data_IF_638786544030
#
_entry.id   IF_638786544030
#
_cell.length_a   1.000
_cell.length_b   1.000
_cell.length_c   1.000
_cell.angle_alpha   90.00
_cell.angle_beta   90.00
_cell.angle_gamma   90.00
#
_symmetry.space_group_name_H-M   'P 1'
#
loop_
_entity.id
_entity.type
_entity.pdbx_description
1 polymer ?
#
# COMPACT_ATOMS: atom_id res chain seq x y z
N UNK A 1 -5.76 14.33 7.93
CA UNK A 1 -5.24 15.56 8.26
C UNK A 1 -3.93 14.82 9.37
N UNK A 2 -2.82 15.09 8.12
CA UNK A 2 -1.19 14.46 8.50
C UNK A 2 -0.97 15.93 9.11
N UNK A 3 -0.12 15.86 8.74
CA UNK A 3 1.13 17.55 9.56
C UNK A 3 0.41 18.79 9.25
N UNK A 4 -0.63 18.61 8.05
CA UNK A 4 -1.52 19.85 7.99
C UNK A 4 -2.85 19.72 8.88
N UNK A 5 -3.33 19.07 9.54
CA UNK A 5 -4.76 19.17 9.96
C UNK A 5 -4.05 19.51 12.20
N UNK A 6 -5.24 19.37 12.48
CA UNK A 6 -5.27 19.87 13.96
C UNK A 6 -5.08 18.44 15.04
N UNK A 7 -5.35 17.39 14.16
CA UNK A 7 -4.80 15.88 15.13
C UNK A 7 -3.79 15.60 14.98
N UNK A 8 -2.95 16.12 14.35
CA UNK A 8 -1.41 15.60 14.06
C UNK A 8 -0.91 14.91 15.46
N UNK A 9 -0.96 15.04 16.54
CA UNK A 9 -0.22 14.75 17.85
C UNK A 9 -0.86 13.33 17.98
N UNK A 10 -2.38 13.33 18.10
CA UNK A 10 -3.29 12.20 18.17
C UNK A 10 -2.83 10.90 17.40
N UNK A 11 -2.92 11.57 16.11
CA UNK A 11 -2.90 10.47 15.42
C UNK A 11 -1.41 9.84 15.28
N UNK A 12 -0.19 10.32 15.29
CA UNK A 12 1.00 10.16 15.74
C UNK A 12 1.05 8.87 17.41
N UNK A 13 0.42 9.44 17.67
CA UNK A 13 0.20 8.54 19.05
C UNK A 13 -0.24 7.17 19.04
N UNK A 14 -1.71 6.83 18.49
CA UNK A 14 -2.18 6.40 17.81
C UNK A 14 -1.39 5.13 16.82
N UNK A 15 -0.95 6.05 15.86
CA UNK A 15 0.37 5.32 14.93
C UNK A 15 1.05 4.59 15.43
N UNK A 16 2.23 5.25 16.88
CA UNK A 16 2.70 4.73 17.59
C UNK A 16 2.71 3.30 18.52
N UNK A 17 1.43 3.41 18.77
CA UNK A 17 0.88 2.60 19.49
C UNK A 17 0.32 1.28 18.82
N UNK A 18 -0.09 1.47 17.84
CA UNK A 18 -0.18 0.47 16.59
C UNK A 18 1.11 -0.26 15.96
N UNK A 19 1.82 0.47 16.01
CA UNK A 19 2.98 0.21 15.45
C UNK A 19 4.27 -0.54 16.59
N UNK A 20 3.70 -0.27 18.04
CA UNK A 20 4.53 -1.31 19.12
C UNK A 20 3.86 -2.40 19.15
N UNK A 21 2.61 -2.98 19.00
CA UNK A 21 2.18 -4.35 18.75
C UNK A 21 2.99 -5.34 17.87
N UNK A 22 3.48 -6.33 18.39
CA UNK A 22 3.88 -7.44 17.70
C UNK A 22 3.78 -8.20 16.75
N UNK A 23 2.31 -8.12 16.12
CA UNK A 23 1.31 -8.52 15.45
C UNK A 23 1.95 -7.55 13.83
N UNK A 24 2.45 -6.42 14.05
CA UNK A 24 3.16 -5.48 13.39
C UNK A 24 4.24 -5.33 12.58
N UNK A 25 4.51 -5.76 11.55
CA UNK A 25 5.91 -5.54 11.10
C UNK A 25 5.76 -4.52 9.72
N UNK A 26 6.77 -3.98 10.31
CA UNK A 26 7.01 -2.86 9.10
C UNK A 26 8.09 -3.34 7.93
N UNK A 27 7.24 -3.26 6.42
CA UNK A 27 8.03 -3.63 5.70
C UNK A 27 8.91 -2.45 4.45
N UNK A 28 10.18 -2.00 4.49
CA UNK A 28 10.31 -1.04 3.88
C UNK A 28 10.56 -0.93 2.52
N UNK A 29 10.18 -0.44 1.24
CA UNK A 29 10.35 -0.63 0.01
C UNK A 29 12.13 -0.57 -0.23
N UNK A 30 12.52 -1.34 -0.91
CA UNK A 30 14.09 -1.58 -1.64
C UNK A 30 14.28 -1.15 -3.11
N UNK A 31 15.14 -1.67 -4.14
CA UNK A 31 15.33 -1.81 -5.10
C UNK A 31 14.46 -2.87 -5.81
N UNK A 32 13.89 -3.46 -5.67
CA UNK A 32 13.36 -4.97 -5.76
C UNK A 32 11.55 -3.87 -6.29
N UNK A 33 11.64 -3.06 -5.02
CA UNK A 33 10.36 -2.71 -4.91
C UNK A 33 9.97 -1.58 -6.04
N UNK A 34 11.01 -0.78 -5.76
CA UNK A 34 10.93 0.26 -7.02
C UNK A 34 10.89 -0.43 -8.52
N UNK A 35 11.66 -1.44 -8.79
CA UNK A 35 11.58 -2.23 -10.11
C UNK A 35 10.25 -2.73 -10.26
N UNK A 36 9.16 -3.49 -9.48
CA UNK A 36 8.22 -3.50 -9.70
C UNK A 36 6.85 -2.28 -9.69
N UNK A 37 7.16 -1.36 -8.82
CA UNK A 37 6.67 -0.06 -9.10
C UNK A 37 6.24 0.56 -10.74
N UNK A 38 7.53 0.18 -11.19
CA UNK A 38 7.97 0.77 -12.42
C UNK A 38 7.15 -0.08 -13.85
N UNK A 39 6.88 -1.64 -13.43
CA UNK A 39 6.06 -2.63 -14.15
C UNK A 39 4.33 -2.04 -14.00
N UNK A 40 3.81 -2.24 -12.85
CA UNK A 40 2.73 -1.88 -12.31
C UNK A 40 2.33 -0.06 -12.98
N UNK A 41 2.72 0.45 -12.64
CA UNK A 41 3.22 1.84 -13.44
C UNK A 41 2.28 1.41 -14.99
N UNK A 42 3.41 1.12 -15.67
CA UNK A 42 3.42 1.21 -17.21
C UNK A 42 2.69 0.28 -17.48
N UNK A 43 1.97 -0.65 -17.14
CA UNK A 43 0.96 -1.60 -17.33
C UNK A 43 -0.73 -1.05 -16.92
N UNK A 44 -0.72 0.07 -16.11
CA UNK A 44 -1.87 0.76 -15.60
C UNK A 44 -1.85 2.08 -16.35
N UNK A 45 -0.84 2.30 -16.74
CA UNK A 45 -0.59 3.38 -17.85
C UNK A 45 -1.18 3.04 -19.72
N UNK A 46 -0.66 2.43 -20.05
CA UNK A 46 -1.14 0.86 -21.00
C UNK A 46 -2.43 0.87 -21.23
N UNK A 47 -3.11 0.93 -20.05
CA UNK A 47 -4.51 0.16 -19.99
C UNK A 47 -5.59 1.65 -19.68
N UNK A 48 -4.95 2.52 -19.36
CA UNK A 48 -5.80 3.74 -19.02
C UNK A 48 -6.25 3.69 -18.13
N UNK A 49 -5.66 3.33 -16.75
CA UNK A 49 -6.29 2.98 -15.63
C UNK A 49 -5.10 3.93 -14.61
N UNK A 50 -4.63 4.63 -14.45
CA UNK A 50 -4.08 5.51 -13.18
C UNK A 50 -4.43 5.25 -11.92
N UNK A 51 -3.64 4.99 -10.95
CA UNK A 51 -4.14 5.08 -9.72
C UNK A 51 -3.01 5.88 -8.79
N UNK A 52 -3.49 6.42 -7.65
CA UNK A 52 -3.14 7.52 -6.72
C UNK A 52 -1.30 6.71 -6.85
N UNK A 53 -0.01 7.97 -6.29
CA UNK A 53 0.71 7.19 -6.62
C UNK A 53 1.43 6.55 -5.12
N UNK A 54 0.88 6.72 -3.96
CA UNK A 54 0.87 5.96 -2.96
C UNK A 54 0.59 4.53 -2.72
N UNK A 55 -0.46 3.99 -3.83
CA UNK A 55 -1.29 2.81 -3.96
C UNK A 55 -0.07 2.03 -4.59
N UNK A 56 0.51 2.70 -5.55
CA UNK A 56 1.37 1.99 -6.79
C UNK A 56 2.75 1.70 -6.12
N UNK A 57 3.16 2.07 -5.17
CA UNK A 57 4.62 2.12 -3.96
C UNK A 57 3.66 0.44 -3.21
N UNK A 58 2.31 1.04 -2.37
CA UNK A 58 1.68 -0.44 -1.65
C UNK A 58 1.54 -1.76 -2.59
N UNK A 59 0.96 -1.44 -3.78
CA UNK A 59 0.95 -2.70 -4.52
C UNK A 59 2.31 -3.31 -5.16
N UNK A 60 3.28 -2.64 -5.52
CA UNK A 60 4.48 -2.83 -5.54
C UNK A 60 5.18 -3.73 -4.74
N UNK A 61 5.37 -3.32 -3.01
CA UNK A 61 5.32 -3.95 -1.98
C UNK A 61 4.94 -5.38 -1.91
N UNK A 62 3.47 -5.11 -1.94
CA UNK A 62 2.85 -6.15 -1.85
C UNK A 62 3.03 -7.61 -2.74
N UNK A 63 3.56 -7.01 -3.70
CA UNK A 63 3.55 -8.33 -4.74
C UNK A 63 5.08 -8.45 -4.83
N UNK A 64 5.58 -7.67 -4.38
CA UNK A 64 7.45 -8.25 -4.57
C UNK A 64 7.31 -9.22 -3.35
N UNK A 65 6.38 -9.21 -2.37
CA UNK A 65 6.49 -9.83 -0.55
C UNK A 65 5.62 -11.38 -1.29
N UNK A 66 4.80 -10.97 -1.90
CA UNK A 66 3.81 -12.06 -2.49
C UNK A 66 2.53 -12.16 -0.89
N UNK A 67 2.16 -11.04 -0.57
CA UNK A 67 1.41 -10.87 0.54
C UNK A 67 -0.09 -10.53 -0.30
N UNK A 68 -1.19 -11.11 0.47
CA UNK A 68 -2.08 -10.40 0.17
C UNK A 68 -2.53 -9.09 0.70
N UNK A 69 -3.04 -8.09 -0.09
CA UNK A 69 -3.01 -6.64 0.32
C UNK A 69 -4.81 -6.90 0.70
N UNK A 70 -5.10 -6.40 2.10
CA UNK A 70 -6.50 -5.81 2.51
C UNK A 70 -6.84 -4.52 2.31
N UNK A 71 -7.50 -3.93 1.60
CA UNK A 71 -7.87 -2.93 1.12
C UNK A 71 -9.31 -2.59 1.05
N UNK A 72 -9.73 -1.56 1.48
CA UNK A 72 -11.31 -1.27 0.77
C UNK A 72 -11.04 -0.19 -0.17
N UNK A 73 -10.33 0.23 -0.77
CA UNK A 73 -9.76 0.83 -1.86
C UNK A 73 -10.30 0.15 -3.53
N UNK A 74 -10.78 0.20 -4.19
CA UNK A 74 -11.22 -0.14 -5.40
C UNK A 74 -10.31 -0.08 -6.56
N UNK A 75 -9.48 1.14 -6.24
CA UNK A 75 -8.21 0.95 -7.45
C UNK A 75 -7.40 -0.46 -7.67
N UNK A 76 -6.78 -1.19 -6.22
CA UNK A 76 -5.95 -2.00 -6.30
C UNK A 76 -6.91 -3.48 -7.30
N UNK A 77 -7.95 -3.73 -7.30
CA UNK A 77 -8.26 -4.64 -8.31
C UNK A 77 -8.20 -4.41 -10.04
N UNK A 78 -7.44 -3.29 -10.53
CA UNK A 78 -6.80 -2.92 -11.48
C UNK A 78 -5.50 -3.74 -11.93
N UNK A 79 -4.53 -3.85 -10.57
CA UNK A 79 -3.64 -4.15 -10.81
C UNK A 79 -2.77 -5.85 -10.89
N UNK A 80 -2.65 -6.04 -11.87
CA UNK A 80 -2.20 -7.37 -12.38
C UNK A 80 -1.63 -8.07 -11.33
N UNK A 81 -1.17 -9.18 -11.44
CA UNK A 81 -0.41 -10.19 -10.43
C UNK A 81 -0.33 -9.66 -8.44
N UNK A 82 -1.26 -8.55 -8.23
CA UNK A 82 -1.84 -8.43 -6.81
C UNK A 82 -2.69 -9.29 -6.20
N UNK A 83 -2.46 -9.62 -5.31
CA UNK A 83 -3.43 -11.03 -4.13
C UNK A 83 -4.14 -9.69 -3.86
N UNK A 84 -5.72 -9.63 -3.30
CA UNK A 84 -6.36 -9.40 -2.35
C UNK A 84 -6.85 -9.94 -1.41
N UNK A 85 -6.92 -9.63 0.05
CA UNK A 85 -7.44 -10.27 0.73
C UNK A 85 -9.26 -9.65 0.84
N UNK A 86 -9.95 -10.90 1.50
CA UNK A 86 -11.71 -10.50 1.50
C UNK A 86 -11.13 -10.26 3.53
N UNK A 87 -11.85 -8.72 4.32
CA UNK A 87 -11.89 -9.27 5.53
C UNK A 87 -12.83 -10.43 5.99
N UNK A 88 -12.16 -11.07 7.38
CA UNK A 88 -13.02 -12.14 8.02
C UNK A 88 -14.33 -11.19 8.63
N UNK A 89 -15.51 -12.32 8.27
CA UNK A 89 -16.88 -11.83 8.21
C UNK A 89 -16.83 -11.37 10.03
#
# INVERSE_FOLDING_TARGET
>A
GFAAGTRAPRNRHQLAQFMASPRVHLMKPDEKTAHLYAEVFGDLRRRGTPIPTNDLWIAALARQHRLPLLSFDTHFRTVQGLELATPAP
#
